data_IF_807870864042
#
_entry.id   IF_807870864042
#
_cell.length_a   1.000
_cell.length_b   1.000
_cell.length_c   1.000
_cell.angle_alpha   90.00
_cell.angle_beta   90.00
_cell.angle_gamma   90.00
#
_symmetry.space_group_name_H-M   'P 1'
#
loop_
_entity.id
_entity.type
_entity.pdbx_description
1 polymer ?
#
# COMPACT_ATOMS: atom_id res chain seq x y z
N UNK A 1 5.04 14.66 4.60
CA UNK A 1 4.79 13.72 5.33
C UNK A 1 2.82 14.49 5.97
N UNK A 2 1.85 13.47 6.16
CA UNK A 2 0.63 14.50 6.91
C UNK A 2 0.50 13.48 7.59
N UNK A 3 -0.38 14.10 8.97
CA UNK A 3 -0.73 13.29 10.12
C UNK A 3 -2.05 12.52 9.47
N UNK A 4 -2.93 11.93 9.86
CA UNK A 4 -3.73 10.93 9.36
C UNK A 4 -4.29 9.94 10.47
N UNK A 5 -5.47 9.13 10.51
CA UNK A 5 -5.91 8.03 11.08
C UNK A 5 -6.76 6.90 10.58
N UNK A 6 -6.88 5.71 10.42
CA UNK A 6 -7.77 5.09 9.40
C UNK A 6 -8.51 3.78 10.29
N UNK A 7 -9.80 3.52 10.26
CA UNK A 7 -10.31 2.20 10.87
C UNK A 7 -11.06 1.56 10.25
N UNK A 8 -11.10 0.02 10.39
CA UNK A 8 -11.94 -0.67 9.69
C UNK A 8 -12.56 -1.87 10.26
N UNK A 9 -13.98 -1.81 10.52
CA UNK A 9 -14.63 -3.03 11.08
C UNK A 9 -14.76 -4.40 9.95
N UNK A 10 -13.91 -5.33 11.01
CA UNK A 10 -14.50 -6.52 9.96
C UNK A 10 -15.08 -7.38 10.77
N UNK A 11 -16.15 -8.14 10.10
CA UNK A 11 -17.12 -8.94 10.34
C UNK A 11 -17.27 -10.04 10.15
N UNK A 12 -17.97 -11.50 10.66
CA UNK A 12 -17.89 -12.43 9.71
C UNK A 12 -19.12 -12.35 9.04
N UNK A 13 -19.01 -12.98 7.54
CA UNK A 13 -19.91 -13.22 6.40
C UNK A 13 -19.95 -13.70 6.08
N UNK A 14 -21.51 -14.34 5.29
CA UNK A 14 -21.38 -15.74 4.37
C UNK A 14 -21.18 -15.61 2.82
N UNK A 15 -20.57 -14.40 2.82
CA UNK A 15 -20.39 -13.45 1.26
C UNK A 15 -19.29 -13.67 1.38
N UNK A 16 -18.32 -13.95 0.11
CA UNK A 16 -16.93 -13.52 0.18
C UNK A 16 -16.47 -11.96 -0.03
N UNK A 17 -15.50 -11.55 1.12
CA UNK A 17 -15.14 -10.18 1.16
C UNK A 17 -13.18 -10.06 1.16
N UNK A 18 -12.90 -10.51 2.09
CA UNK A 18 -11.31 -10.83 2.45
C UNK A 18 -10.98 -12.46 0.96
N UNK A 19 -10.65 -11.83 0.04
CA UNK A 19 -10.32 -13.29 -0.70
C UNK A 19 -8.68 -13.63 -1.44
N UNK A 20 -7.98 -12.90 -0.48
CA UNK A 20 -6.37 -13.07 -0.58
C UNK A 20 -5.75 -11.91 0.00
N UNK A 21 -4.74 -12.36 1.05
CA UNK A 21 -3.39 -11.29 2.17
C UNK A 21 -2.17 -12.02 1.26
N UNK A 22 -1.49 -11.04 1.51
CA UNK A 22 -0.04 -11.45 1.10
C UNK A 22 0.82 -10.63 1.90
N UNK A 23 1.70 -10.88 2.65
CA UNK A 23 2.71 -10.21 3.38
C UNK A 23 4.36 -10.37 3.09
N UNK A 24 5.10 -9.16 3.02
CA UNK A 24 6.25 -10.03 3.04
C UNK A 24 7.37 -8.66 3.52
N UNK A 25 8.80 -9.13 4.19
CA UNK A 25 9.60 -8.44 4.52
C UNK A 25 11.22 -8.75 4.11
N UNK A 26 11.83 -7.76 3.76
CA UNK A 26 13.24 -7.99 3.32
C UNK A 26 13.99 -7.03 4.52
N UNK A 27 14.88 -7.52 5.73
CA UNK A 27 15.23 -6.94 6.32
C UNK A 27 16.51 -6.99 5.86
N UNK A 28 17.55 -7.27 4.76
CA UNK A 28 18.76 -6.85 3.93
C UNK A 28 18.20 -5.79 3.43
N UNK A 29 16.75 -4.59 3.47
CA UNK A 29 17.12 -3.62 2.51
C UNK A 29 16.52 -2.54 3.86
N UNK A 30 17.10 -2.90 4.74
CA UNK A 30 16.55 -1.96 5.96
C UNK A 30 17.08 -0.60 5.57
N UNK A 31 18.46 -0.56 5.57
CA UNK A 31 18.98 1.04 4.94
C UNK A 31 18.55 2.14 4.17
N UNK A 32 17.86 1.46 3.38
CA UNK A 32 17.11 2.36 1.95
C UNK A 32 16.26 3.18 2.28
N UNK A 33 15.54 2.54 3.56
CA UNK A 33 14.57 3.72 4.59
C UNK A 33 14.73 3.79 6.36
N UNK A 34 15.75 4.00 6.91
CA UNK A 34 15.54 4.08 8.58
C UNK A 34 15.79 5.41 9.18
N UNK A 35 15.50 5.25 10.45
CA UNK A 35 15.62 6.33 11.62
C UNK A 35 16.54 5.55 12.71
N UNK A 36 18.23 6.09 12.14
CA UNK A 36 19.16 5.49 12.68
C UNK A 36 19.79 5.35 13.85
N UNK A 37 18.76 6.27 14.71
CA UNK A 37 18.74 7.06 16.09
C UNK A 37 18.03 5.16 17.13
N UNK A 38 18.48 5.02 18.44
CA UNK A 38 18.28 4.32 19.31
C UNK A 38 17.97 4.59 20.87
N UNK A 39 17.49 4.30 21.41
CA UNK A 39 17.38 4.30 22.52
C UNK A 39 17.85 3.59 23.51
N UNK A 40 18.92 3.50 24.15
CA UNK A 40 19.71 3.38 25.42
C UNK A 40 20.42 4.08 26.59
N UNK A 41 19.24 2.94 27.78
CA UNK A 41 19.82 3.38 29.06
C UNK A 41 18.81 4.78 29.29
N UNK A 42 17.51 4.96 28.37
CA UNK A 42 16.83 5.98 28.49
C UNK A 42 17.22 7.63 27.64
N UNK A 43 18.42 7.54 26.75
CA UNK A 43 19.18 8.48 26.46
C UNK A 43 19.12 8.05 24.65
N UNK A 44 18.50 9.13 24.06
CA UNK A 44 18.77 9.00 22.63
C UNK A 44 20.04 9.39 21.86
N UNK A 45 20.61 7.88 21.52
CA UNK A 45 21.62 8.22 20.33
C UNK A 45 21.49 8.02 19.25
N UNK A 46 22.46 8.42 18.02
CA UNK A 46 22.63 8.52 16.68
C UNK A 46 21.76 9.73 16.25
N UNK A 47 21.25 9.60 14.93
CA UNK A 47 20.31 10.80 14.29
C UNK A 47 18.97 10.17 14.20
N UNK A 48 18.19 11.05 14.94
CA UNK A 48 16.25 10.77 14.82
C UNK A 48 16.16 11.52 13.38
N UNK A 49 16.83 11.43 12.57
CA UNK A 49 16.24 11.76 11.56
C UNK A 49 16.29 10.90 10.44
N UNK A 50 15.03 10.84 9.89
CA UNK A 50 14.99 9.42 8.43
C UNK A 50 15.65 9.88 7.73
N UNK A 51 16.73 8.59 7.40
CA UNK A 51 17.32 8.77 5.95
C UNK A 51 16.56 7.63 4.72
N UNK A 52 17.09 8.39 3.70
CA UNK A 52 16.42 7.35 2.74
C UNK A 52 16.85 7.48 1.35
N UNK A 53 17.41 7.00 0.85
CA UNK A 53 17.84 6.29 -0.80
C UNK A 53 16.74 6.33 -1.71
N UNK A 54 16.26 7.42 -2.35
CA UNK A 54 14.89 7.69 -2.52
C UNK A 54 14.81 6.55 -3.77
N UNK A 55 16.29 6.73 -4.48
CA UNK A 55 16.25 5.37 -5.87
C UNK A 55 16.24 3.83 -5.67
N UNK A 56 17.02 3.69 -4.85
CA UNK A 56 16.76 2.02 -3.98
C UNK A 56 15.33 1.93 -3.65
N UNK A 57 14.81 2.66 -2.79
CA UNK A 57 13.50 2.84 -2.27
C UNK A 57 12.23 2.68 -3.47
N UNK A 58 12.38 3.54 -4.37
CA UNK A 58 11.59 3.57 -5.43
C UNK A 58 11.61 2.62 -6.26
N UNK A 59 12.65 1.77 -6.73
CA UNK A 59 12.82 0.38 -7.28
C UNK A 59 12.28 -0.69 -6.72
N UNK A 60 13.00 -1.10 -5.36
CA UNK A 60 12.16 -1.67 -4.53
C UNK A 60 10.77 -1.75 -4.25
N UNK A 61 9.94 -0.40 -3.92
CA UNK A 61 8.95 -0.69 -4.39
C UNK A 61 8.03 -0.90 -5.01
N UNK A 62 8.32 -0.51 -6.08
CA UNK A 62 7.66 -1.33 -7.52
C UNK A 62 7.61 -2.58 -7.97
N UNK A 63 8.93 -2.97 -7.65
CA UNK A 63 9.25 -4.64 -7.82
C UNK A 63 8.58 -5.22 -6.73
N UNK A 64 8.49 -5.13 -5.45
CA UNK A 64 7.86 -5.68 -4.22
C UNK A 64 6.34 -5.71 -4.50
N UNK A 65 5.94 -4.78 -4.75
CA UNK A 65 4.29 -3.98 -4.96
C UNK A 65 3.66 -5.07 -6.40
N UNK A 66 5.03 -5.27 -7.32
CA UNK A 66 4.48 -5.64 -8.64
C UNK A 66 4.27 -7.26 -8.26
N UNK A 67 5.67 -7.89 -8.10
CA UNK A 67 5.73 -9.52 -8.17
C UNK A 67 4.36 -9.49 -6.61
N UNK A 68 3.93 -8.96 -6.01
CA UNK A 68 3.18 -9.40 -4.41
C UNK A 68 1.66 -9.09 -5.46
N UNK A 69 1.06 -8.29 -5.92
CA UNK A 69 0.26 -8.08 -6.52
C UNK A 69 -0.37 -9.20 -7.84
N UNK A 70 0.80 -9.44 -8.58
CA UNK A 70 1.03 -10.53 -9.39
C UNK A 70 0.76 -12.00 -8.98
N UNK A 71 1.24 -11.97 -7.85
CA UNK A 71 0.83 -13.32 -7.25
C UNK A 71 -0.36 -13.75 -6.26
N UNK A 72 -0.85 -12.72 -5.63
CA UNK A 72 -2.03 -12.31 -5.08
C UNK A 72 -3.28 -12.36 -6.41
N UNK A 73 -3.04 -12.25 -7.14
CA UNK A 73 -3.79 -11.50 -8.33
C UNK A 73 -4.05 -13.19 -8.81
N UNK A 74 -3.14 -13.66 -9.13
CA UNK A 74 -3.00 -15.72 -9.69
C UNK A 74 -3.52 -16.38 -8.91
N UNK A 75 -2.95 -16.53 -8.06
CA UNK A 75 -3.38 -17.49 -6.78
C UNK A 75 -4.70 -17.31 -6.21
N UNK A 76 -5.53 -16.13 -6.25
CA UNK A 76 -6.83 -15.67 -6.46
C UNK A 76 -7.93 -16.19 -7.83
N UNK A 77 -7.32 -16.76 -8.76
CA UNK A 77 -7.72 -16.25 -10.14
C UNK A 77 -8.47 -14.94 -10.84
N UNK A 78 -7.96 -14.09 -10.14
CA UNK A 78 -8.65 -13.26 -10.85
C UNK A 78 -7.76 -12.47 -11.82
N UNK A 79 -7.96 -11.63 -12.89
CA UNK A 79 -7.24 -11.08 -13.92
C UNK A 79 -7.01 -9.58 -13.82
N UNK A 80 -6.22 -9.31 -13.56
CA UNK A 80 -5.65 -7.29 -13.40
C UNK A 80 -6.88 -6.84 -13.86
N UNK A 81 -7.49 -6.56 -15.12
CA UNK A 81 -8.48 -6.20 -16.15
C UNK A 81 -9.80 -6.23 -14.76
N UNK A 82 -9.83 -7.01 -13.90
CA UNK A 82 -11.30 -7.33 -13.02
C UNK A 82 -11.17 -6.53 -11.87
N UNK A 83 -9.83 -5.82 -11.82
CA UNK A 83 -9.60 -4.74 -10.41
C UNK A 83 -10.97 -3.42 -10.79
N UNK A 84 -11.76 -3.31 -10.36
CA UNK A 84 -12.11 -2.00 -10.10
C UNK A 84 -12.16 -0.82 -9.38
N UNK A 85 -10.75 -1.06 -8.41
CA UNK A 85 -10.75 -0.32 -7.24
C UNK A 85 -8.83 -0.63 -7.24
N UNK A 86 -7.85 0.29 -7.16
CA UNK A 86 -6.52 -0.16 -6.85
C UNK A 86 -6.78 1.19 -5.79
N UNK A 87 -5.68 0.38 -4.52
CA UNK A 87 -5.50 1.54 -3.39
C UNK A 87 -4.51 1.32 -2.79
N UNK A 88 -2.95 1.99 -3.55
CA UNK A 88 -1.89 1.79 -2.90
C UNK A 88 -2.16 2.42 -1.85
N UNK A 89 -0.73 2.69 -1.66
CA UNK A 89 0.27 3.43 -0.42
C UNK A 89 0.01 4.92 -0.91
N UNK A 90 -0.24 5.57 -0.56
CA UNK A 90 0.00 6.96 -1.00
C UNK A 90 1.47 7.90 -0.78
N UNK A 91 2.64 7.20 -1.01
CA UNK A 91 3.73 7.97 -0.96
C UNK A 91 4.08 8.65 -1.61
N UNK A 92 3.77 8.34 -3.17
CA UNK A 92 4.45 8.51 -4.68
C UNK A 92 3.69 8.50 -5.83
N UNK A 93 3.05 9.28 -6.55
CA UNK A 93 2.57 9.30 -7.42
C UNK A 93 2.64 8.04 -8.43
N UNK A 94 4.61 8.73 -8.80
CA UNK A 94 5.05 8.12 -9.92
C UNK A 94 5.42 6.02 -9.28
N UNK A 95 5.24 5.94 -8.18
CA UNK A 95 5.03 4.51 -7.68
C UNK A 95 3.72 3.85 -8.01
N UNK A 96 3.10 4.49 -7.84
CA UNK A 96 1.55 4.06 -8.07
C UNK A 96 0.96 3.70 -9.54
N UNK A 97 2.04 4.74 -10.24
CA UNK A 97 1.37 4.95 -11.76
C UNK A 97 2.44 3.45 -12.62
N UNK A 98 3.94 3.77 -11.93
CA UNK A 98 4.59 2.07 -12.18
C UNK A 98 3.84 1.40 -11.67
N UNK A 99 3.62 0.79 -10.80
CA UNK A 99 2.76 -0.31 -10.35
C UNK A 99 1.55 -0.94 -10.93
N UNK A 100 0.82 0.32 -11.21
CA UNK A 100 -0.41 -0.19 -12.00
C UNK A 100 -0.18 -0.75 -13.24
N UNK A 101 0.87 0.07 -13.89
CA UNK A 101 1.56 0.02 -15.35
C UNK A 101 1.73 -1.31 -15.05
N UNK A 102 2.72 -1.86 -14.32
CA UNK A 102 3.29 -3.23 -14.67
C UNK A 102 2.36 -3.89 -14.21
N UNK A 103 1.68 -4.07 -13.46
CA UNK A 103 0.39 -5.44 -13.39
C UNK A 103 -0.80 -5.35 -14.01
N UNK A 104 -0.65 -3.93 -14.93
CA UNK A 104 -1.49 -3.96 -16.20
C UNK A 104 -3.33 -3.69 -15.35
N UNK A 105 -3.37 -2.94 -14.49
CA UNK A 105 -4.79 -2.30 -13.81
C UNK A 105 -4.95 -1.00 -14.79
N UNK A 106 -6.15 -0.65 -14.56
CA UNK A 106 -6.38 0.16 -15.64
C UNK A 106 -6.21 2.00 -14.81
N UNK A 107 -5.70 2.44 -15.41
CA UNK A 107 -5.38 4.07 -14.31
C UNK A 107 -6.04 4.75 -13.91
N UNK A 108 -7.19 4.44 -14.57
CA UNK A 108 -8.31 5.37 -14.09
C UNK A 108 -8.72 4.20 -12.97
N UNK A 109 -8.56 3.38 -12.61
CA UNK A 109 -9.15 2.63 -11.19
C UNK A 109 -7.73 2.92 -10.17
N UNK A 110 -7.12 3.40 -10.69
CA UNK A 110 -5.85 4.11 -9.28
C UNK A 110 -6.57 5.18 -8.83
N UNK A 111 -6.82 5.12 -7.30
CA UNK A 111 -7.24 5.78 -6.31
C UNK A 111 -5.77 6.61 -6.10
N UNK A 112 -5.84 8.08 -6.26
CA UNK A 112 -4.89 8.80 -5.92
C UNK A 112 -5.15 10.24 -4.68
N UNK A 113 -4.81 10.05 -3.51
CA UNK A 113 -5.20 11.03 -2.82
C UNK A 113 -3.79 11.74 -1.67
N UNK A 114 -3.12 11.41 -2.79
CA UNK A 114 -1.46 11.71 -1.63
C UNK A 114 -1.35 13.67 -2.16
N UNK A 115 -1.92 14.29 -3.42
CA UNK A 115 -2.10 15.50 -3.80
C UNK A 115 -2.97 16.41 -2.34
N UNK A 116 -3.69 15.80 -1.77
CA UNK A 116 -5.30 16.22 -0.52
C UNK A 116 -4.13 16.33 0.86
N UNK A 117 -3.70 15.06 0.93
CA UNK A 117 -3.50 14.51 2.47
C UNK A 117 -2.03 13.97 2.62
N UNK A 118 -1.47 14.31 1.47
CA UNK A 118 0.72 13.93 1.42
C UNK A 118 0.39 12.05 1.46
N UNK A 119 2.13 11.86 2.54
CA UNK A 119 1.86 10.73 2.89
C UNK A 119 1.61 10.72 4.46
N UNK A 120 0.78 10.21 4.38
CA UNK A 120 -0.20 9.62 5.89
C UNK A 120 0.18 8.52 6.32
N UNK A 121 1.54 8.14 6.17
CA UNK A 121 2.05 6.12 6.50
C UNK A 121 0.57 5.45 6.58
N UNK A 122 0.20 4.37 7.43
CA UNK A 122 -0.01 3.77 7.62
C UNK A 122 -1.82 3.90 6.95
N UNK A 123 -1.88 4.97 7.73
CA UNK A 123 -3.49 6.03 7.13
C UNK A 123 -3.75 5.96 5.82
N UNK A 124 -2.49 6.23 4.77
CA UNK A 124 -3.25 6.62 3.38
C UNK A 124 -3.79 5.63 2.69
N UNK A 125 -3.83 4.09 3.02
CA UNK A 125 -4.73 3.25 2.20
C UNK A 125 -6.08 3.53 2.62
N UNK A 126 -6.76 3.41 4.13
CA UNK A 126 -7.91 3.39 4.78
C UNK A 126 -8.33 4.82 4.25
N UNK A 127 -7.88 5.42 4.44
CA UNK A 127 -7.87 6.98 4.08
C UNK A 127 -8.52 7.54 2.53
N UNK A 128 -7.72 7.15 1.83
CA UNK A 128 -7.78 6.33 0.40
C UNK A 128 -8.96 5.79 -0.34
N UNK A 129 -9.01 4.54 0.39
CA UNK A 129 -10.45 3.61 0.32
C UNK A 129 -11.68 4.45 0.84
N UNK A 130 -11.66 5.53 1.90
CA UNK A 130 -12.47 6.22 2.56
C UNK A 130 -12.97 6.95 1.56
N UNK A 131 -12.23 7.48 0.93
CA UNK A 131 -12.40 8.80 -0.18
C UNK A 131 -13.08 8.42 -1.55
N UNK A 132 -12.39 7.14 -2.19
CA UNK A 132 -13.31 6.34 -3.28
C UNK A 132 -14.76 5.79 -2.76
N UNK A 133 -15.01 5.37 -1.55
CA UNK A 133 -16.36 4.81 -1.34
C UNK A 133 -17.09 6.11 -1.08
N UNK A 134 -16.67 7.73 -0.73
CA UNK A 134 -17.33 8.77 -0.34
C UNK A 134 -17.58 9.46 -1.57
N UNK A 135 -17.01 9.65 -2.58
CA UNK A 135 -16.97 10.24 -3.98
C UNK A 135 -17.70 9.45 -5.03
N UNK A 136 -17.94 8.05 -4.76
CA UNK A 136 -18.49 7.11 -5.60
C UNK A 136 -17.93 6.39 -6.34
N UNK A 137 -16.28 6.20 -6.21
CA UNK A 137 -15.55 5.43 -7.02
C UNK A 137 -15.63 4.22 -7.01
N UNK A 138 -15.80 3.68 -5.58
CA UNK A 138 -15.96 2.45 -4.73
C UNK A 138 -17.97 1.92 -4.40
N UNK A 139 -18.06 1.09 -5.13
CA UNK A 139 -19.72 0.28 -4.92
C UNK A 139 -19.22 -1.52 -3.82
N UNK A 140 -20.22 -1.62 -3.28
CA UNK A 140 -20.48 -2.60 -2.69
C UNK A 140 -20.07 -3.62 -4.08
N UNK A 141 -19.79 -4.69 -3.89
CA UNK A 141 -19.19 -6.05 -4.99
C UNK A 141 -18.17 -5.62 -6.07
N UNK A 142 -17.73 -4.23 -5.98
CA UNK A 142 -16.35 -4.05 -6.33
C UNK A 142 -15.00 -4.57 -5.81
N UNK A 143 -14.32 -5.69 -6.94
CA UNK A 143 -12.87 -6.13 -6.41
C UNK A 143 -11.67 -5.25 -6.50
N UNK A 144 -11.63 -4.73 -5.00
CA UNK A 144 -10.60 -3.89 -4.69
C UNK A 144 -9.27 -4.51 -4.23
N UNK A 145 -7.73 -3.79 -4.98
CA UNK A 145 -6.83 -4.57 -4.35
C UNK A 145 -6.36 -3.40 -3.48
N UNK A 146 -5.83 -3.39 -2.07
CA UNK A 146 -4.77 -2.87 -1.55
C UNK A 146 -3.68 -3.11 -1.27
N UNK A 147 -2.82 -2.20 -1.24
CA UNK A 147 -1.39 -2.61 -1.04
C UNK A 147 -0.68 -1.44 -0.35
N UNK A 148 0.56 -1.78 0.14
CA UNK A 148 0.95 -1.09 1.59
C UNK A 148 2.86 -1.38 1.40
N UNK A 149 3.53 -0.40 1.35
CA UNK A 149 4.63 -0.88 1.42
C UNK A 149 5.53 -0.01 2.66
N UNK A 150 6.60 -0.03 3.53
CA UNK A 150 6.86 0.27 4.10
C UNK A 150 8.62 0.18 4.33
N UNK A 151 9.18 0.90 5.61
CA UNK A 151 11.29 0.52 5.44
C UNK A 151 10.64 -1.23 5.96
N UNK A 152 12.07 -1.40 5.88
CA UNK A 152 12.16 -3.08 6.33
C UNK A 152 12.71 -3.61 4.94
N UNK A 153 12.73 -3.71 4.27
CA UNK A 153 11.69 -2.98 3.02
C UNK A 153 10.73 -4.44 3.57
N UNK A 154 9.21 -3.70 4.08
CA UNK A 154 7.82 -4.40 4.26
C UNK A 154 6.98 -4.39 3.43
N UNK A 155 5.84 -5.08 2.70
CA UNK A 155 4.62 -4.88 1.83
C UNK A 155 3.76 -5.95 1.70
N UNK A 156 3.07 -5.25 1.89
CA UNK A 156 1.10 -6.52 2.50
C UNK A 156 0.27 -5.65 0.97
N UNK A 157 -0.34 -6.63 0.46
CA UNK A 157 -1.07 -6.70 -0.10
C UNK A 157 -2.47 -7.10 0.22
N UNK A 158 -3.92 -6.76 -0.09
CA UNK A 158 -4.87 -7.43 0.20
C UNK A 158 -5.92 -7.60 -0.98
N UNK A 159 -6.41 -8.23 -1.38
CA UNK A 159 -7.65 -8.63 -2.34
C UNK A 159 -8.94 -8.71 -1.61
N UNK A 160 -10.11 -8.21 -2.36
CA UNK A 160 -11.58 -8.12 -1.46
C UNK A 160 -12.30 -7.77 -2.06
N UNK A 161 -13.58 -8.25 -1.86
CA UNK A 161 -14.98 -7.82 -2.26
C UNK A 161 -15.47 -6.79 -1.34
N UNK A 162 -16.28 -5.49 -1.61
CA UNK A 162 -16.83 -4.19 -0.87
C UNK A 162 -17.73 -4.73 -0.90
#
# INVERSE_FOLDING_TARGET
FGDGAGAAVLDASDKPGILMTRLTADGGKGDYLAVPGRLEGGKALGSPFLKMDGRAVFREAVESLSSQAEAVLREAGVAASDIDLYVPHQANVRIMDAVASRIGVNPASVVKTVFQHGNTCAASVPLALDYAVKNGMARRGDTVLLQGVGAGMTCGTALLIL
#
